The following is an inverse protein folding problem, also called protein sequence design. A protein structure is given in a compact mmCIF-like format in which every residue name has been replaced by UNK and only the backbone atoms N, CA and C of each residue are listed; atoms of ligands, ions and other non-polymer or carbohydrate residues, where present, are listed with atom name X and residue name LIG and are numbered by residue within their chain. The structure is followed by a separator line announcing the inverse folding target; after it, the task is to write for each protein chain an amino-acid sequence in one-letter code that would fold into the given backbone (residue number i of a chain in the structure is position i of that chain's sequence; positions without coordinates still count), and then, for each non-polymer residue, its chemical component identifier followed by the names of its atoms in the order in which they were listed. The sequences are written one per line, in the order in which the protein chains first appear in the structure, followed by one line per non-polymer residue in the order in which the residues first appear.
data_IF_700486252102
#
_entry.id   IF_700486252102
#
_cell.length_a   1.000
_cell.length_b   1.000
_cell.length_c   1.000
_cell.angle_alpha   90.00
_cell.angle_beta   90.00
_cell.angle_gamma   90.00
#
_symmetry.space_group_name_H-M   'P 1'
#
loop_
_entity.id
_entity.type
_entity.pdbx_description
1 polymer ?
#
# COMPACT_ATOMS: atom_id res chain seq x y z
N UNK A 1 8.39 -32.08 -21.40
CA UNK A 1 6.82 -32.72 -20.25
C UNK A 1 8.14 -33.25 -19.19
N UNK A 2 7.82 -32.15 -17.97
CA UNK A 2 8.53 -31.78 -16.98
C UNK A 2 7.77 -32.10 -15.42
N UNK A 3 8.09 -33.01 -14.95
CA UNK A 3 6.98 -33.55 -14.20
C UNK A 3 7.24 -32.85 -12.72
N UNK A 4 6.07 -32.31 -11.94
CA UNK A 4 6.48 -31.50 -10.82
C UNK A 4 5.82 -32.53 -9.92
N UNK A 5 7.11 -32.31 -9.01
CA UNK A 5 7.36 -33.52 -8.08
C UNK A 5 6.08 -32.91 -7.11
N UNK A 6 4.92 -33.37 -6.25
CA UNK A 6 4.28 -33.05 -5.39
C UNK A 6 5.23 -32.71 -4.13
N UNK A 7 5.54 -31.07 -4.13
CA UNK A 7 5.88 -30.38 -2.45
C UNK A 7 5.06 -30.84 -1.45
N UNK A 8 5.19 -31.66 -0.94
CA UNK A 8 4.54 -32.34 0.71
C UNK A 8 5.43 -32.20 1.51
N UNK A 9 5.59 -31.31 2.19
CA UNK A 9 5.98 -31.10 3.50
C UNK A 9 5.50 -30.18 4.40
N UNK A 10 4.87 -30.40 5.37
CA UNK A 10 4.19 -29.40 6.20
C UNK A 10 4.95 -29.65 7.32
N UNK A 11 6.10 -28.75 7.06
CA UNK A 11 7.15 -28.76 8.24
C UNK A 11 6.56 -28.61 9.48
N UNK A 12 6.87 -29.55 10.50
CA UNK A 12 6.45 -29.86 11.95
C UNK A 12 6.52 -28.71 12.59
N UNK A 13 5.73 -27.53 12.93
CA UNK A 13 6.28 -26.39 13.92
C UNK A 13 6.25 -26.56 15.25
N UNK A 14 7.71 -26.30 15.60
CA UNK A 14 8.59 -26.69 16.69
C UNK A 14 7.47 -26.18 18.05
N UNK A 15 7.60 -26.80 19.08
CA UNK A 15 6.96 -26.91 20.28
C UNK A 15 6.62 -25.16 20.65
N UNK A 16 8.46 -24.67 20.53
CA UNK A 16 8.29 -23.32 20.38
C UNK A 16 7.77 -22.28 19.53
N UNK A 17 7.37 -22.35 18.53
CA UNK A 17 6.51 -21.71 17.30
C UNK A 17 5.30 -21.72 17.42
N UNK A 18 5.03 -22.99 18.18
CA UNK A 18 3.72 -23.24 18.52
C UNK A 18 3.43 -22.35 19.47
N UNK A 19 3.86 -22.34 20.41
CA UNK A 19 3.75 -21.45 22.18
C UNK A 19 3.81 -20.00 21.61
N UNK A 20 4.96 -19.56 20.67
CA UNK A 20 4.53 -18.27 20.02
C UNK A 20 3.61 -17.72 19.25
N UNK A 21 3.06 -18.36 18.27
CA UNK A 21 2.05 -18.45 17.76
C UNK A 21 0.60 -18.10 18.59
N UNK A 22 0.44 -18.63 19.59
CA UNK A 22 -0.78 -18.93 20.43
C UNK A 22 -0.48 -17.04 21.53
N UNK A 23 0.29 -17.35 21.55
CA UNK A 23 0.70 -15.88 22.67
C UNK A 23 0.56 -14.40 21.92
N UNK A 24 0.11 -14.95 20.01
CA UNK A 24 0.01 -13.56 19.12
C UNK A 24 -1.37 -13.02 19.21
N UNK A 25 -1.55 -11.49 19.74
CA UNK A 25 -2.74 -10.89 20.40
C UNK A 25 -3.42 -10.20 19.16
N UNK A 26 -2.45 -9.86 17.78
CA UNK A 26 -2.84 -9.13 16.92
C UNK A 26 -1.72 -9.79 15.49
N UNK A 27 -2.49 -9.67 13.97
CA UNK A 27 -2.00 -10.01 13.12
C UNK A 27 -2.07 -8.85 12.32
N UNK A 28 -1.48 -8.97 11.56
CA UNK A 28 -1.02 -7.72 9.96
C UNK A 28 -1.22 -8.50 8.89
N UNK A 29 -2.32 -8.36 8.03
CA UNK A 29 -1.86 -9.74 6.76
C UNK A 29 -1.48 -8.16 5.16
N UNK A 30 -1.06 -8.94 4.84
CA UNK A 30 -0.89 -8.26 3.53
C UNK A 30 -2.30 -8.10 2.77
N UNK A 31 -2.44 -7.80 1.91
CA UNK A 31 -3.16 -7.90 0.41
C UNK A 31 -3.54 -8.43 -0.48
N UNK A 32 -2.62 -8.02 -1.53
CA UNK A 32 -2.01 -8.57 -2.59
C UNK A 32 -1.09 -9.49 -2.83
N UNK A 33 -1.58 -10.69 -3.02
CA UNK A 33 -0.95 -11.84 -3.56
C UNK A 33 -0.70 -12.27 -2.18
N UNK A 34 -1.74 -12.38 -1.58
CA UNK A 34 -1.30 -12.76 0.14
C UNK A 34 -3.19 -13.14 0.75
N UNK A 35 -4.12 -11.95 0.75
CA UNK A 35 -5.41 -11.95 1.07
C UNK A 35 -5.95 -12.03 -0.27
N UNK A 36 -5.90 -11.50 -1.12
CA UNK A 36 -6.27 -11.93 -2.54
C UNK A 36 -5.14 -11.59 -3.58
N UNK A 37 -5.80 -12.00 -4.69
CA UNK A 37 -5.49 -11.81 -6.43
C UNK A 37 -6.29 -11.39 -7.24
N UNK A 38 -5.84 -10.31 -7.45
CA UNK A 38 -6.86 -9.10 -8.65
C UNK A 38 -8.42 -9.23 -7.80
N UNK A 39 -9.15 -9.29 -8.26
CA UNK A 39 -10.79 -9.22 -7.60
C UNK A 39 -11.24 -10.31 -7.06
N UNK A 40 -10.03 -11.97 -6.87
CA UNK A 40 -11.21 -12.62 -5.86
C UNK A 40 -9.75 -12.82 -4.72
N UNK A 41 -10.56 -13.44 -3.56
CA UNK A 41 -9.35 -13.73 -2.27
C UNK A 41 -9.40 -15.33 -2.87
N UNK A 42 -7.68 -15.09 -1.76
CA UNK A 42 -7.35 -16.14 -1.70
C UNK A 42 -7.91 -17.61 -1.40
N UNK A 43 -7.67 -18.88 -1.60
CA UNK A 43 -8.19 -19.66 -1.02
C UNK A 43 -8.46 -20.29 0.55
N UNK A 44 -9.82 -20.04 1.19
CA UNK A 44 -9.78 -19.84 2.75
C UNK A 44 -9.36 -18.40 3.43
N UNK A 45 -9.07 -17.34 2.63
CA UNK A 45 -8.94 -16.25 3.11
C UNK A 45 -10.02 -15.55 4.34
N UNK A 46 -11.18 -15.82 4.26
CA UNK A 46 -12.52 -15.12 4.75
C UNK A 46 -12.61 -15.57 5.58
N UNK A 47 -12.58 -17.28 5.87
CA UNK A 47 -12.20 -18.57 6.78
C UNK A 47 -11.54 -18.27 8.34
N UNK A 48 -9.91 -18.31 7.34
CA UNK A 48 -9.19 -17.66 8.20
C UNK A 48 -9.11 -16.73 9.22
N UNK A 49 -9.78 -15.19 8.30
CA UNK A 49 -10.23 -14.54 9.06
C UNK A 49 -10.90 -13.92 10.11
N UNK A 50 -12.07 -14.73 9.75
CA UNK A 50 -13.14 -15.20 11.36
C UNK A 50 -12.57 -15.87 11.87
N UNK A 51 -11.79 -16.98 11.77
CA UNK A 51 -11.18 -18.03 12.95
C UNK A 51 -10.17 -16.80 14.17
N UNK A 52 -9.51 -16.43 13.44
CA UNK A 52 -8.15 -15.32 14.29
C UNK A 52 -9.54 -14.34 15.20
N UNK A 53 -10.95 -13.69 14.30
CA UNK A 53 -11.52 -12.99 15.12
C UNK A 53 -12.40 -13.31 16.22
N UNK A 54 -12.32 -14.50 15.95
CA UNK A 54 -13.44 -15.41 16.67
C UNK A 54 -12.73 -15.95 17.94
N UNK A 55 -11.43 -16.10 17.67
CA UNK A 55 -9.98 -16.71 18.50
C UNK A 55 -9.56 -15.34 20.34
N UNK A 56 -10.64 -13.88 19.42
CA UNK A 56 -10.12 -12.49 20.06
C UNK A 56 -8.57 -12.26 19.80
N UNK A 57 -8.27 -12.30 18.61
CA UNK A 57 -7.42 -12.24 17.83
C UNK A 57 -7.12 -10.82 17.35
N UNK A 58 -6.48 -9.95 16.76
CA UNK A 58 -7.40 -8.54 16.19
C UNK A 58 -6.55 -8.71 14.94
N UNK A 59 -6.99 -8.37 13.55
CA UNK A 59 -6.45 -8.74 12.04
C UNK A 59 -6.95 -7.10 11.58
N UNK A 60 -5.33 -6.89 11.12
CA UNK A 60 -5.31 -5.70 9.97
C UNK A 60 -4.66 -6.07 8.89
N UNK A 61 -5.16 -4.99 8.19
CA UNK A 61 -4.88 -5.38 6.84
C UNK A 61 -3.64 -4.39 5.95
N UNK A 62 -2.35 -4.98 5.56
CA UNK A 62 -1.87 -3.74 5.20
C UNK A 62 -1.21 -4.13 3.59
N UNK A 63 -1.68 -3.03 2.87
CA UNK A 63 -1.02 -2.61 1.54
C UNK A 63 -0.38 -1.79 1.29
N UNK A 64 0.76 -2.30 0.12
CA UNK A 64 1.44 -1.09 -0.41
C UNK A 64 0.59 -0.33 -1.66
N UNK A 65 -0.66 -0.15 -1.55
CA UNK A 65 -0.98 0.52 -2.76
C UNK A 65 -1.13 1.96 -2.33
N UNK A 66 -0.88 2.90 -3.60
CA UNK A 66 -0.39 4.09 -3.47
C UNK A 66 -1.58 5.18 -4.15
N UNK A 67 -3.12 4.58 -4.33
CA UNK A 67 -3.93 5.32 -4.84
C UNK A 67 -5.02 4.61 -4.35
N UNK A 68 -6.48 5.99 -4.34
CA UNK A 68 -7.47 5.26 -3.37
C UNK A 68 -7.02 5.53 -2.14
N UNK A 69 -8.72 5.43 -1.31
CA UNK A 69 -8.84 5.71 0.40
C UNK A 69 -8.69 3.99 0.80
N UNK A 70 -8.50 3.96 2.00
CA UNK A 70 -8.68 3.06 3.18
C UNK A 70 -10.07 2.37 3.34
N UNK A 71 -10.90 3.21 2.67
CA UNK A 71 -12.57 2.82 2.27
C UNK A 71 -12.85 1.98 1.20
N UNK A 72 -11.78 2.67 0.33
CA UNK A 72 -12.09 1.47 -0.78
C UNK A 72 -11.65 0.50 -0.82
N UNK A 73 -10.57 0.42 -0.28
CA UNK A 73 -9.82 -1.21 0.34
C UNK A 73 -10.98 -2.27 1.31
N UNK A 74 -11.41 -0.96 2.92
CA UNK A 74 -12.15 -2.05 3.35
C UNK A 74 -13.38 -2.49 2.35
N UNK A 75 -14.41 -1.87 1.87
CA UNK A 75 -15.06 -2.01 1.09
C UNK A 75 -15.02 -3.01 0.35
N UNK A 76 -13.77 -3.52 -0.65
CA UNK A 76 -13.42 -4.36 -0.95
C UNK A 76 -13.23 -5.50 -0.53
N UNK A 77 -12.52 -5.57 0.77
CA UNK A 77 -12.51 -6.52 1.36
C UNK A 77 -14.49 -6.99 1.86
N UNK A 78 -14.92 -5.97 2.11
CA UNK A 78 -16.25 -6.53 2.65
C UNK A 78 -17.18 -7.10 1.39
N UNK A 79 -17.25 -6.75 0.46
CA UNK A 79 -18.15 -7.18 -0.88
C UNK A 79 -17.31 -8.83 -1.09
N UNK A 80 -15.56 -8.73 -0.75
CA UNK A 80 -15.26 -10.48 -0.71
C UNK A 80 -15.51 -11.39 0.02
N UNK A 81 -16.39 -11.15 1.16
CA UNK A 81 -16.92 -11.57 2.23
C UNK A 81 -15.77 -11.34 3.44
N UNK A 82 -14.79 -10.30 3.71
CA UNK A 82 -14.12 -9.84 4.97
C UNK A 82 -14.65 -8.68 5.15
N UNK A 83 -15.61 -8.83 6.24
CA UNK A 83 -15.93 -7.14 7.07
C UNK A 83 -14.84 -6.94 7.29
N UNK A 84 -14.51 -5.37 6.93
CA UNK A 84 -13.81 -4.48 7.30
C UNK A 84 -13.96 -3.16 7.90
N UNK A 85 -13.25 -2.63 8.69
CA UNK A 85 -13.85 -0.96 8.77
C UNK A 85 -12.09 0.08 8.07
N UNK A 86 -12.06 1.09 7.63
CA UNK A 86 -11.24 1.31 7.57
C UNK A 86 -10.25 1.67 8.46
N UNK A 87 -10.40 1.73 9.30
CA UNK A 87 -9.48 1.68 10.96
C UNK A 87 -8.72 0.35 10.82
N UNK A 88 -9.11 -0.59 9.81
CA UNK A 88 -8.48 -1.98 9.78
C UNK A 88 -7.58 -2.15 8.48
N UNK A 89 -7.40 -1.16 7.74
CA UNK A 89 -6.81 -1.19 6.71
C UNK A 89 -5.44 0.14 6.88
N UNK A 90 -4.49 0.03 6.84
CA UNK A 90 -2.95 0.43 6.36
C UNK A 90 -2.67 0.70 5.42
N UNK A 91 -2.37 1.75 4.93
CA UNK A 91 -2.01 2.31 3.50
C UNK A 91 -0.75 3.54 3.67
N UNK A 92 -0.40 3.24 2.68
CA UNK A 92 1.40 4.39 2.27
C UNK A 92 0.57 5.62 2.51
N UNK A 93 -0.09 6.21 2.71
CA UNK A 93 -1.11 7.45 2.28
C UNK A 93 -1.39 7.37 4.07
N UNK A 94 -1.77 7.31 4.47
CA UNK A 94 -2.13 7.06 6.32
C UNK A 94 -0.76 7.34 7.16
N UNK A 95 0.66 7.06 6.09
CA UNK A 95 1.96 7.17 6.40
C UNK A 95 2.28 8.53 6.60
N UNK A 96 2.31 9.49 6.12
CA UNK A 96 2.58 10.63 5.58
C UNK A 96 2.10 11.57 6.85
N UNK A 97 0.87 11.26 8.00
CA UNK A 97 0.94 11.66 8.66
C UNK A 97 1.88 11.65 9.78
N UNK A 98 2.87 11.95 10.49
CA UNK A 98 4.12 12.31 10.60
C UNK A 98 5.36 11.86 10.30
N UNK A 99 5.40 12.46 8.97
CA UNK A 99 6.74 11.75 8.28
C UNK A 99 7.58 12.66 8.38
N UNK A 100 8.97 12.99 9.18
CA UNK A 100 9.74 14.06 9.06
C UNK A 100 10.03 14.95 8.10
N UNK A 101 10.02 14.05 6.71
CA UNK A 101 9.72 15.31 5.79
C UNK A 101 8.80 16.49 5.70
N UNK A 102 7.32 16.20 6.15
CA UNK A 102 6.36 16.73 6.25
C UNK A 102 5.65 17.38 7.12
N UNK A 103 7.18 17.82 8.15
CA UNK A 103 7.16 18.26 9.45
C UNK A 103 7.38 19.74 9.11
N UNK A 104 6.37 20.63 9.85
CA UNK A 104 6.76 21.96 9.75
C UNK A 104 5.83 22.70 8.52
N UNK A 105 5.19 21.75 7.82
CA UNK A 105 4.63 22.35 6.51
C UNK A 105 4.64 22.76 5.32
N UNK A 106 6.17 21.84 4.74
CA UNK A 106 6.73 22.36 3.54
C UNK A 106 5.92 22.85 2.78
N UNK A 107 6.02 23.00 1.02
CA UNK A 107 5.47 23.06 0.14
C UNK A 107 5.96 21.92 -0.57
N UNK A 108 5.08 21.20 -0.86
CA UNK A 108 4.97 19.66 -1.66
C UNK A 108 4.59 19.46 -3.32
N UNK A 109 5.32 19.79 -4.21
CA UNK A 109 5.13 19.20 -5.38
C UNK A 109 3.96 17.94 -5.38
N UNK A 110 2.86 17.18 -5.69
CA UNK A 110 2.56 15.97 -5.94
C UNK A 110 2.82 15.44 -7.03
N UNK A 111 3.07 14.16 -7.41
CA UNK A 111 3.02 12.90 -8.43
C UNK A 111 2.14 12.50 -8.09
N UNK A 112 0.82 12.59 -8.58
CA UNK A 112 -0.24 11.39 -7.60
C UNK A 112 -1.70 12.04 -7.81
N UNK A 113 -2.78 10.85 -7.97
CA UNK A 113 -3.73 11.22 -8.25
C UNK A 113 -3.89 12.35 -7.09
N UNK A 114 -5.83 12.61 -7.10
CA UNK A 114 -6.15 13.86 -6.01
C UNK A 114 -6.20 13.13 -4.86
N UNK A 115 -6.03 11.95 -4.47
CA UNK A 115 -6.25 11.14 -3.73
C UNK A 115 -4.84 11.24 -2.37
N UNK A 116 -4.16 11.42 -3.21
CA UNK A 116 -2.52 11.86 -2.39
C UNK A 116 -2.36 12.99 -2.27
N UNK A 117 -3.14 14.04 -2.95
CA UNK A 117 -2.75 15.73 -2.70
C UNK A 117 -3.73 15.82 -1.98
N UNK A 118 -5.08 15.12 -1.77
CA UNK A 118 -6.02 15.35 -0.66
C UNK A 118 -4.94 14.99 0.72
N UNK A 119 -4.41 13.79 1.02
CA UNK A 119 -3.42 13.58 1.79
C UNK A 119 -2.82 14.13 2.02
N UNK A 120 -1.49 14.90 1.34
CA UNK A 120 -0.50 15.50 1.48
C UNK A 120 -1.42 16.83 2.28
N UNK A 121 -2.28 17.40 1.83
CA UNK A 121 -2.88 18.77 2.00
C UNK A 121 -2.99 18.81 3.44
N UNK A 122 -3.65 17.73 3.96
CA UNK A 122 -4.02 17.47 5.65
C UNK A 122 -3.01 17.64 6.49
N UNK A 123 -1.22 17.45 6.03
CA UNK A 123 -0.34 17.42 6.93
C UNK A 123 0.58 18.40 6.49
N UNK A 124 0.91 19.07 5.19
CA UNK A 124 1.56 20.16 4.51
C UNK A 124 1.04 20.88 3.44
N UNK A 125 1.54 22.01 2.41
CA UNK A 125 0.93 22.40 1.70
C UNK A 125 1.30 21.96 0.66
N UNK A 126 0.52 22.08 -0.51
CA UNK A 126 0.61 21.72 -1.56
C UNK A 126 1.30 22.53 -2.72
N UNK A 127 2.05 22.43 -3.92
CA UNK A 127 1.72 23.63 -5.11
C UNK A 127 2.13 22.79 -6.52
N UNK A 128 1.32 23.57 -7.20
CA UNK A 128 1.81 22.94 -8.93
C UNK A 128 2.73 24.17 -9.17
N UNK A 129 3.58 24.74 -8.49
CA UNK A 129 4.78 25.66 -8.76
C UNK A 129 6.04 24.79 -8.51
N UNK A 130 6.97 24.30 -8.79
CA UNK A 130 7.99 23.57 -9.35
C UNK A 130 9.25 25.10 -8.37
N UNK A 131 9.22 26.17 -8.65
CA UNK A 131 9.95 27.07 -8.09
C UNK A 131 9.56 27.07 -6.56
N UNK A 132 8.80 26.87 -5.94
CA UNK A 132 8.19 26.87 -4.51
C UNK A 132 8.19 25.69 -3.95
N UNK A 133 8.26 24.40 -4.51
CA UNK A 133 8.02 23.08 -3.79
C UNK A 133 9.87 23.01 -3.11
N UNK A 134 9.45 22.33 -1.76
CA UNK A 134 10.60 22.01 -0.63
C UNK A 134 11.15 20.82 -1.29
N UNK A 135 10.03 19.58 -1.68
CA UNK A 135 10.24 18.60 -2.14
C UNK A 135 9.03 17.87 -2.63
N UNK A 136 9.20 16.65 -3.49
CA UNK A 136 8.48 15.91 -4.14
C UNK A 136 7.55 14.55 -3.25
N UNK A 137 6.08 14.53 -3.48
CA UNK A 137 6.05 13.25 -2.86
C UNK A 137 5.16 12.52 -3.97
N UNK A 138 5.46 11.24 -4.64
CA UNK A 138 5.25 10.30 -5.52
C UNK A 138 4.40 8.99 -4.88
N UNK A 139 2.80 9.29 -5.25
CA UNK A 139 1.63 7.99 -5.53
C UNK A 139 1.55 8.02 -7.05
N UNK A 140 0.97 6.49 -7.02
CA UNK A 140 0.13 6.44 -8.92
C UNK A 140 -0.43 6.75 -9.02
N UNK A 141 -0.01 7.89 -10.49
CA UNK A 141 -0.84 7.95 -11.38
C UNK A 141 -0.80 8.04 -13.24
N UNK A 142 -2.02 7.13 -13.58
CA UNK A 142 -1.92 6.26 -15.17
C UNK A 142 -1.92 7.26 -15.63
N UNK A 143 -2.43 8.88 -15.21
CA UNK A 143 -2.35 9.68 -16.28
C UNK A 143 -1.75 11.04 -16.23
N UNK A 144 -0.20 10.83 -16.05
CA UNK A 144 1.06 10.97 -15.28
C UNK A 144 1.20 11.98 -16.83
N UNK A 145 1.75 13.01 -16.93
CA UNK A 145 2.24 13.79 -18.13
C UNK A 145 3.85 13.78 -17.95
N UNK A 146 4.57 14.18 -18.99
CA UNK A 146 6.12 14.33 -19.03
C UNK A 146 6.03 15.27 -18.26
N UNK A 147 5.43 16.81 -18.67
CA UNK A 147 5.45 17.90 -17.57
C UNK A 147 5.75 17.64 -16.32
N UNK A 148 4.95 16.86 -15.74
CA UNK A 148 4.93 16.95 -14.56
C UNK A 148 6.35 16.06 -13.98
N UNK A 149 6.90 15.14 -14.56
CA UNK A 149 8.14 14.24 -14.39
C UNK A 149 9.69 15.29 -14.46
N UNK A 150 8.98 16.46 -15.51
CA UNK A 150 9.91 17.45 -15.88
C UNK A 150 9.99 18.83 -14.73
N UNK A 151 8.97 18.79 -13.96
CA UNK A 151 8.96 19.56 -12.89
C UNK A 151 9.12 18.87 -11.66
N UNK A 152 8.86 17.87 -11.63
CA UNK A 152 8.91 16.89 -9.93
C UNK A 152 10.95 17.20 -10.34
N UNK A 153 11.33 16.88 -11.59
CA UNK A 153 12.99 17.01 -11.44
C UNK A 153 13.63 18.53 -11.17
N UNK A 154 13.23 19.05 -11.19
CA UNK A 154 13.38 20.90 -11.65
C UNK A 154 13.94 21.01 -9.97
N UNK A 155 12.81 19.85 -8.92
CA UNK A 155 12.82 20.25 -7.79
C UNK A 155 13.86 19.48 -6.97
N UNK A 156 13.93 18.02 -7.75
CA UNK A 156 14.99 17.40 -7.04
C UNK A 156 16.23 17.80 -7.21
N UNK A 157 16.53 18.46 -8.67
CA UNK A 157 17.64 19.02 -8.91
C UNK A 157 18.47 20.39 -8.43
N UNK A 158 17.16 20.85 -7.44
CA UNK A 158 17.91 21.89 -6.27
C UNK A 158 17.75 21.46 -5.00
N UNK A 159 18.01 19.98 -4.75
CA UNK A 159 18.08 19.23 -3.66
C UNK A 159 17.13 19.06 -2.33
N UNK A 160 16.05 19.02 -3.61
CA UNK A 160 14.48 18.76 -2.98
C UNK A 160 14.53 17.29 -2.00
N UNK A 161 14.19 16.92 -1.70
CA UNK A 161 13.80 15.47 -1.20
C UNK A 161 12.57 14.62 -1.99
N UNK A 162 12.86 13.37 -2.25
CA UNK A 162 11.88 12.24 -2.80
C UNK A 162 11.15 11.64 -1.73
N UNK A 163 9.51 11.78 -1.47
CA UNK A 163 9.26 11.12 -0.76
C UNK A 163 7.55 9.95 -1.65
N UNK A 164 8.95 8.64 -2.13
CA UNK A 164 7.47 8.23 -2.56
C UNK A 164 6.90 6.96 -1.78
N UNK A 165 5.61 6.89 -1.86
CA UNK A 165 4.14 5.84 -1.42
C UNK A 165 4.62 4.84 -1.64
N UNK A 166 5.23 4.41 -2.36
CA UNK A 166 6.13 3.11 -2.75
C UNK A 166 6.79 2.92 -3.51
N UNK A 167 7.78 1.78 -4.01
CA UNK A 167 8.64 1.70 -4.68
C UNK A 167 8.84 0.42 -5.70
N UNK A 168 7.58 -0.14 -6.24
CA UNK A 168 7.18 -1.20 -6.91
C UNK A 168 7.57 -0.42 -7.95
N UNK A 169 8.26 -1.25 -9.27
CA UNK A 169 8.55 -0.60 -10.73
C UNK A 169 7.42 -0.99 -11.72
N UNK A 170 6.56 -2.00 -10.53
CA UNK A 170 5.86 -2.95 -12.01
C UNK A 170 4.54 -3.03 -11.26
N UNK A 171 3.26 -2.89 -11.95
CA UNK A 171 1.86 -3.34 -11.25
C UNK A 171 1.08 -4.25 -12.12
N UNK A 172 1.10 -4.90 -11.70
CA UNK A 172 -0.08 -5.89 -12.71
C UNK A 172 -1.27 -5.34 -12.83
N UNK A 173 -2.54 -5.19 -13.77
CA UNK A 173 -3.92 -4.44 -13.89
C UNK A 173 -4.33 -6.06 -14.94
N UNK A 174 -5.78 -5.47 -14.27
CA UNK A 174 -6.55 -6.63 -15.42
C UNK A 174 -6.07 -7.50 -16.80
N UNK A 175 -6.73 -8.23 -17.06
CA UNK A 175 -5.87 -8.70 -18.82
C UNK A 175 -4.31 -9.18 -18.47
N UNK A 176 -3.62 -9.57 -17.08
CA UNK A 176 -2.12 -9.87 -17.27
C UNK A 176 -1.17 -9.13 -17.74
N UNK A 177 -1.78 -7.55 -17.80
CA UNK A 177 -0.79 -6.58 -18.56
C UNK A 177 -0.36 -6.37 -17.03
N UNK A 178 1.23 -5.58 -17.53
CA UNK A 178 2.22 -4.74 -16.13
C UNK A 178 1.93 -3.26 -16.97
N UNK A 179 1.89 -2.20 -15.90
CA UNK A 179 2.41 -1.06 -16.14
C UNK A 179 3.64 -0.26 -15.09
N UNK A 180 4.43 0.60 -15.57
CA UNK A 180 4.75 1.51 -14.17
C UNK A 180 4.59 1.30 -13.49
N UNK A 181 4.82 1.27 -11.80
CA UNK A 181 4.68 1.70 -10.67
C UNK A 181 5.54 3.11 -10.13
N UNK A 182 5.35 3.30 -9.28
CA UNK A 182 6.45 4.58 -8.62
C UNK A 182 7.50 4.70 -8.61
N UNK A 183 8.30 3.00 -8.50
CA UNK A 183 9.66 2.94 -8.62
C UNK A 183 10.14 3.29 -9.35
N UNK A 184 9.35 3.01 -10.98
CA UNK A 184 9.59 3.24 -12.46
C UNK A 184 9.71 4.86 -12.89
N UNK A 185 9.26 5.54 -12.11
CA UNK A 185 9.46 7.18 -12.21
C UNK A 185 10.83 7.17 -11.78
#
# INVERSE_FOLDING_TARGET
MIEREPRSSAAAVSTDGAARLRAVRSVMLDLDGCVWFGSELAPRAAEVVAELRARGVGVGFLTNISSGTTSHVADKLTRLGIPARDSDVLMPIEALAGHPLLAGSPQVYVLGREEVATAVARVARTTTDDELADLVVVGRDPELHYADLAAALHVLNRGGPLLALNLDTRVPIEGGRIVPGNGAI
#
